data_IF_067304401909
#
_entry.id   IF_067304401909
#
_cell.length_a   1.000
_cell.length_b   1.000
_cell.length_c   1.000
_cell.angle_alpha   90.00
_cell.angle_beta   90.00
_cell.angle_gamma   90.00
#
_symmetry.space_group_name_H-M   'P 1'
#
loop_
_entity.id
_entity.type
_entity.pdbx_description
1 polymer ?
#
# COMPACT_ATOMS: atom_id res chain seq x y z
N UNK A 1 10.53 -15.13 -4.92
CA UNK A 1 11.06 -14.08 -5.42
C UNK A 1 11.74 -13.20 -4.87
N UNK A 2 12.76 -12.80 -5.00
CA UNK A 2 13.55 -11.61 -3.81
C UNK A 2 13.89 -10.68 -4.85
N UNK A 3 13.32 -9.48 -4.94
CA UNK A 3 13.45 -8.71 -5.62
C UNK A 3 13.51 -7.16 -4.04
N UNK A 4 14.96 -7.32 -4.32
CA UNK A 4 15.76 -6.44 -2.90
C UNK A 4 15.51 -4.98 -3.07
N UNK A 5 15.15 -4.66 -4.68
CA UNK A 5 15.00 -3.22 -4.68
C UNK A 5 13.27 -2.75 -4.26
N UNK A 6 12.66 -3.77 -4.70
CA UNK A 6 10.84 -3.81 -4.32
C UNK A 6 10.83 -4.08 -2.95
N UNK A 7 11.89 -4.58 -1.95
CA UNK A 7 11.43 -4.97 -0.84
C UNK A 7 12.21 -4.18 -0.17
N UNK A 8 12.95 -3.03 -0.44
CA UNK A 8 13.55 -1.79 -0.20
C UNK A 8 12.43 -0.48 -0.23
N UNK A 9 12.22 -0.41 -1.19
CA UNK A 9 10.66 0.30 -1.53
C UNK A 9 9.92 -0.20 -0.58
N UNK A 10 9.45 -0.85 -0.06
CA UNK A 10 8.31 -1.20 0.76
C UNK A 10 8.85 -0.88 2.05
N UNK A 11 9.95 -0.86 2.27
CA UNK A 11 10.46 -0.13 3.68
C UNK A 11 10.30 1.56 3.91
N UNK A 12 10.89 1.55 2.58
CA UNK A 12 10.55 3.44 2.44
C UNK A 12 8.84 3.59 2.72
N UNK A 13 7.75 3.03 2.12
CA UNK A 13 6.72 3.28 2.10
C UNK A 13 5.95 2.88 3.86
N UNK A 14 6.68 1.81 3.98
CA UNK A 14 6.13 1.75 5.55
C UNK A 14 6.80 2.53 6.35
N UNK A 15 8.02 3.59 6.59
CA UNK A 15 8.60 4.25 7.48
C UNK A 15 7.61 5.56 7.25
N UNK A 16 7.59 5.78 6.14
CA UNK A 16 6.69 7.17 5.44
C UNK A 16 5.34 7.19 5.56
N UNK A 17 4.80 6.50 5.62
CA UNK A 17 2.90 6.13 5.51
C UNK A 17 3.23 4.73 6.48
N UNK A 18 2.96 3.92 6.62
CA UNK A 18 2.56 2.91 7.22
C UNK A 18 2.77 3.05 8.83
N UNK A 19 3.76 3.88 9.00
CA UNK A 19 3.63 3.30 10.98
C UNK A 19 2.80 4.61 11.46
N UNK A 20 3.05 6.00 10.64
CA UNK A 20 1.87 6.67 11.01
C UNK A 20 0.41 6.75 11.47
N UNK A 21 -0.01 5.44 9.99
CA UNK A 21 -1.49 5.00 9.70
C UNK A 21 -1.60 4.03 11.15
N UNK A 22 -0.79 3.07 11.37
CA UNK A 22 -0.93 1.68 12.23
C UNK A 22 -0.61 2.91 13.61
N UNK A 23 -0.24 3.97 13.91
CA UNK A 23 -0.27 4.92 15.29
C UNK A 23 -1.58 5.38 14.94
N UNK A 24 -2.38 5.89 14.41
CA UNK A 24 -3.72 6.30 14.01
C UNK A 24 -4.80 5.03 14.33
N UNK A 25 -4.39 4.05 13.97
CA UNK A 25 -5.34 2.88 13.78
C UNK A 25 -5.60 2.72 15.24
N UNK A 26 -4.42 2.17 15.42
CA UNK A 26 -4.21 1.54 16.87
C UNK A 26 -4.40 2.49 18.10
N UNK A 27 -4.80 3.64 18.31
CA UNK A 27 -5.07 4.59 18.89
C UNK A 27 -7.05 4.82 18.80
N UNK A 28 -7.26 4.49 17.51
CA UNK A 28 -8.79 4.57 17.17
C UNK A 28 -9.15 3.27 17.95
N UNK A 29 -8.57 2.16 17.88
CA UNK A 29 -8.51 0.69 19.05
C UNK A 29 -8.54 0.92 19.93
N UNK A 30 -8.06 1.59 20.93
CA UNK A 30 -7.52 1.39 22.36
C UNK A 30 -8.22 2.35 22.81
N UNK A 31 -8.52 3.66 21.77
CA UNK A 31 -9.15 5.18 22.81
C UNK A 31 -9.97 5.61 22.05
N UNK A 32 -10.68 5.23 20.99
CA UNK A 32 -11.95 5.63 20.25
C UNK A 32 -12.69 4.90 19.57
N UNK A 33 -13.20 3.19 20.25
CA UNK A 33 -13.58 2.39 20.37
C UNK A 33 -14.10 1.89 18.75
N UNK A 34 -13.22 1.48 18.02
CA UNK A 34 -12.82 0.97 16.50
C UNK A 34 -12.78 -0.77 17.00
N UNK A 35 -13.73 -1.18 16.56
CA UNK A 35 -13.65 -2.75 16.63
C UNK A 35 -13.48 -3.37 15.84
N UNK A 36 -12.22 -4.05 15.21
CA UNK A 36 -12.02 -4.54 13.89
C UNK A 36 -12.47 -5.65 13.49
N UNK A 37 -13.22 -6.37 14.84
CA UNK A 37 -14.10 -7.18 14.23
C UNK A 37 -15.74 -6.68 13.59
N UNK A 38 -15.84 -6.03 13.61
CA UNK A 38 -17.10 -5.51 13.39
C UNK A 38 -17.20 -4.54 11.51
N UNK A 39 -17.45 -5.24 10.81
CA UNK A 39 -17.91 -4.83 9.55
C UNK A 39 -17.86 -3.79 9.03
N UNK A 40 -18.99 -2.89 9.83
CA UNK A 40 -19.80 -1.46 9.84
C UNK A 40 -18.44 -0.47 9.99
N UNK A 41 -17.46 -1.07 11.38
CA UNK A 41 -16.27 -0.12 11.53
C UNK A 41 -15.50 -0.14 10.55
N UNK A 42 -15.25 -1.41 9.96
CA UNK A 42 -14.29 -1.22 8.70
C UNK A 42 -14.78 -0.58 7.59
N UNK A 43 -16.00 -0.89 7.26
CA UNK A 43 -17.06 0.08 6.45
C UNK A 43 -16.07 1.74 6.47
N UNK A 44 -16.88 1.93 7.29
CA UNK A 44 -16.53 3.47 8.02
C UNK A 44 -14.71 4.03 8.27
N UNK A 45 -14.19 2.95 8.75
CA UNK A 45 -12.60 2.84 8.37
C UNK A 45 -12.20 3.24 6.79
N UNK A 46 -12.71 2.39 5.83
CA UNK A 46 -12.24 2.72 4.67
C UNK A 46 -12.76 3.67 4.52
N UNK A 47 -13.77 4.05 4.43
CA UNK A 47 -15.02 5.55 4.30
C UNK A 47 -14.44 6.89 4.36
N UNK A 48 -13.64 6.91 5.24
CA UNK A 48 -13.14 8.22 6.30
C UNK A 48 -11.60 8.14 5.35
N UNK A 49 -10.97 7.03 5.49
CA UNK A 49 -9.61 7.27 5.46
C UNK A 49 -8.68 7.03 4.05
N UNK A 50 -9.53 5.95 3.30
CA UNK A 50 -8.77 5.79 2.24
C UNK A 50 -8.73 6.47 1.63
N UNK A 51 -9.22 7.29 0.77
CA UNK A 51 -9.38 8.56 0.25
C UNK A 51 -8.40 9.88 0.14
N UNK A 52 -7.62 9.58 1.56
CA UNK A 52 -6.48 10.57 2.09
C UNK A 52 -5.21 9.13 2.19
N UNK A 53 -5.33 8.48 2.66
CA UNK A 53 -3.71 7.20 2.29
C UNK A 53 -3.99 7.34 0.74
N UNK A 54 -4.61 7.13 -0.20
CA UNK A 54 -4.95 6.50 -1.46
C UNK A 54 -3.49 8.60 -2.23
N UNK A 55 -4.00 9.53 -1.77
CA UNK A 55 -3.39 10.77 -1.72
C UNK A 55 -2.29 10.18 -1.63
N UNK A 56 -1.72 10.33 -0.19
CA UNK A 56 -0.54 10.45 0.67
C UNK A 56 0.42 9.19 -0.62
N UNK A 57 0.20 8.13 -0.70
CA UNK A 57 0.40 7.38 -1.64
C UNK A 57 0.71 7.54 -3.12
N UNK A 58 -0.18 8.28 -3.92
CA UNK A 58 0.21 9.53 -4.99
C UNK A 58 1.10 10.24 -4.83
N UNK A 59 1.35 11.00 -3.72
CA UNK A 59 2.37 12.06 -3.71
C UNK A 59 3.82 11.40 -3.12
N UNK A 60 3.57 9.80 -2.59
CA UNK A 60 4.99 9.33 -2.27
C UNK A 60 5.53 8.92 -3.49
N UNK A 61 4.69 8.11 -4.75
CA UNK A 61 4.83 7.63 -5.74
C UNK A 61 5.48 8.70 -7.01
N UNK A 62 5.00 10.03 -6.91
CA UNK A 62 5.33 10.99 -7.15
C UNK A 62 6.51 11.19 -7.07
N UNK A 63 6.71 11.17 -5.77
CA UNK A 63 8.13 12.04 -5.33
C UNK A 63 9.51 10.78 -5.21
N UNK A 64 9.02 9.64 -5.29
CA UNK A 64 9.65 8.42 -5.43
C UNK A 64 10.51 8.76 -6.79
N UNK A 65 9.34 8.70 -7.83
CA UNK A 65 9.58 8.61 -9.24
C UNK A 65 10.64 10.00 -9.84
N UNK A 66 10.78 10.87 -8.96
CA UNK A 66 11.13 12.32 -9.50
C UNK A 66 12.51 12.42 -8.82
N UNK A 67 12.97 11.74 -7.22
CA UNK A 67 14.14 11.77 -7.03
C UNK A 67 15.13 11.12 -7.66
N UNK A 68 16.21 11.62 -7.78
CA UNK A 68 17.46 11.59 -8.04
C UNK A 68 18.26 10.47 -7.35
N UNK A 69 18.72 8.99 -7.95
CA UNK A 69 19.34 8.20 -7.71
C UNK A 69 20.81 8.62 -8.04
N UNK A 70 21.67 8.04 -7.06
CA UNK A 70 23.03 8.08 -7.35
C UNK A 70 23.91 6.75 -8.12
N UNK A 71 23.63 6.96 -9.08
CA UNK A 71 24.35 5.75 -9.60
C UNK A 71 25.77 5.63 -9.84
N UNK A 72 26.16 4.81 -9.74
CA UNK A 72 27.83 4.31 -9.35
C UNK A 72 28.44 4.58 -11.01
N UNK A 73 29.48 5.37 -11.57
CA UNK A 73 30.02 5.50 -12.39
C UNK A 73 29.03 5.72 -13.26
N UNK A 74 28.09 6.45 -13.30
CA UNK A 74 26.67 7.24 -14.09
C UNK A 74 26.09 8.35 -13.45
N UNK A 75 25.75 9.46 -14.87
CA UNK A 75 24.97 10.37 -13.63
C UNK A 75 23.57 9.89 -13.67
N UNK A 76 23.15 11.04 -11.99
CA UNK A 76 22.08 10.82 -10.98
C UNK A 76 20.96 11.11 -12.20
N UNK A 77 19.98 9.57 -11.86
CA UNK A 77 19.01 10.05 -12.41
C UNK A 77 17.65 9.88 -12.05
N UNK A 78 16.59 10.36 -12.25
CA UNK A 78 15.00 9.71 -11.09
C UNK A 78 14.92 8.48 -11.68
N UNK A 79 14.08 7.34 -11.35
CA UNK A 79 13.33 6.68 -11.81
C UNK A 79 12.43 6.98 -12.87
N UNK A 80 11.90 8.15 -13.29
CA UNK A 80 11.26 8.48 -14.09
C UNK A 80 11.95 8.47 -15.58
N UNK A 81 13.10 9.39 -15.27
CA UNK A 81 14.00 9.28 -16.48
C UNK A 81 14.30 7.98 -16.99
N UNK A 82 14.92 7.39 -16.05
CA UNK A 82 15.84 5.96 -16.40
C UNK A 82 14.34 4.93 -17.00
N UNK A 83 13.11 5.13 -17.09
CA UNK A 83 12.16 4.17 -17.08
C UNK A 83 12.13 4.88 -19.00
N UNK A 84 11.86 6.12 -18.78
CA UNK A 84 11.57 7.14 -20.06
C UNK A 84 12.42 6.81 -21.07
N UNK A 85 13.98 6.80 -20.84
CA UNK A 85 14.91 6.86 -21.68
C UNK A 85 15.19 5.13 -22.09
N UNK A 86 14.63 4.20 -21.04
CA UNK A 86 14.72 3.06 -21.37
C UNK A 86 13.76 2.30 -22.27
N UNK A 87 12.62 2.74 -21.96
CA UNK A 87 11.61 2.88 -22.99
C UNK A 87 11.86 3.90 -24.77
N UNK A 88 12.21 4.19 -24.39
CA UNK A 88 13.20 5.43 -26.04
C UNK A 88 13.96 4.08 -26.62
N UNK A 89 14.57 3.90 -25.82
CA UNK A 89 16.10 2.75 -26.52
C UNK A 89 15.06 1.09 -27.22
N UNK A 90 14.72 0.82 -25.63
CA UNK A 90 14.77 -0.71 -26.39
C UNK A 90 12.62 -0.90 -26.42
N UNK A 91 11.98 0.22 -26.93
CA UNK A 91 10.33 0.32 -26.83
C UNK A 91 10.26 -0.38 -25.45
N UNK A 92 8.54 -0.71 -25.57
CA UNK A 92 8.03 -1.35 -24.71
C UNK A 92 8.43 -2.64 -23.97
N UNK A 93 9.01 -2.63 -23.10
CA UNK A 93 9.28 -4.48 -22.97
C UNK A 93 8.04 -5.30 -22.39
N UNK A 94 7.20 -4.94 -22.31
CA UNK A 94 5.88 -5.62 -22.08
C UNK A 94 5.70 -6.50 -23.22
N UNK A 95 6.20 -6.01 -24.37
CA UNK A 95 5.41 -6.91 -25.89
C UNK A 95 6.13 -8.19 -26.31
N UNK A 96 7.41 -7.69 -25.30
CA UNK A 96 8.51 -8.80 -25.60
C UNK A 96 8.71 -9.74 -25.02
N UNK A 97 7.79 -9.81 -23.58
CA UNK A 97 7.58 -10.83 -22.79
C UNK A 97 7.18 -12.13 -23.33
N UNK A 98 7.56 -13.55 -22.93
CA UNK A 98 7.34 -14.35 -23.79
C UNK A 98 5.77 -14.70 -22.43
N UNK A 99 4.94 -15.48 -23.02
CA UNK A 99 3.62 -15.62 -22.29
C UNK A 99 4.40 -16.60 -21.34
N UNK A 100 3.54 -16.55 -20.24
CA UNK A 100 3.68 -17.36 -18.64
C UNK A 100 3.61 -18.75 -19.32
N UNK A 101 2.74 -18.95 -19.93
CA UNK A 101 2.35 -20.36 -20.77
C UNK A 101 3.53 -20.94 -21.65
N UNK A 102 4.20 -20.10 -22.03
CA UNK A 102 5.37 -20.61 -22.81
C UNK A 102 6.94 -21.12 -21.93
N UNK A 103 6.60 -20.23 -20.33
CA UNK A 103 8.20 -20.26 -19.66
C UNK A 103 8.13 -21.89 -19.09
N UNK A 104 9.29 -22.86 -18.89
CA UNK A 104 9.68 -24.01 -18.41
C UNK A 104 9.66 -23.52 -16.71
N UNK A 105 9.11 -24.46 -15.26
CA UNK A 105 9.17 -23.70 -14.27
C UNK A 105 10.04 -23.39 -14.17
N UNK A 106 11.55 -23.62 -13.93
CA UNK A 106 12.82 -23.88 -14.34
C UNK A 106 13.08 -21.91 -14.22
N UNK A 107 12.41 -21.27 -15.56
CA UNK A 107 12.62 -20.39 -15.83
C UNK A 107 11.25 -19.33 -14.99
N UNK A 108 10.43 -19.78 -14.62
CA UNK A 108 9.62 -19.03 -13.62
C UNK A 108 9.96 -18.96 -12.35
N UNK A 109 10.59 -20.19 -12.30
CA UNK A 109 11.30 -19.68 -10.70
C UNK A 109 12.34 -18.53 -9.76
N UNK A 110 13.31 -17.99 -11.45
CA UNK A 110 14.14 -17.40 -11.62
C UNK A 110 13.63 -15.98 -12.36
N UNK A 111 12.58 -15.80 -12.76
CA UNK A 111 11.86 -14.65 -13.03
C UNK A 111 11.53 -13.67 -12.67
N UNK A 112 11.98 -12.42 -12.97
CA UNK A 112 12.10 -11.47 -11.59
C UNK A 112 13.14 -10.77 -11.03
N UNK A 113 14.01 -12.12 -10.98
CA UNK A 113 15.55 -11.84 -9.24
C UNK A 113 16.11 -11.06 -10.28
N UNK A 114 16.23 -9.79 -8.90
CA UNK A 114 16.91 -8.76 -9.18
C UNK A 114 18.73 -9.25 -8.77
N UNK A 115 19.40 -10.52 -9.73
CA UNK A 115 20.42 -10.33 -9.95
C UNK A 115 21.72 -9.31 -9.61
N UNK A 116 21.15 -8.07 -10.02
CA UNK A 116 22.30 -7.05 -9.94
C UNK A 116 22.26 -6.57 -8.00
N UNK A 117 20.78 -6.10 -8.05
CA UNK A 117 20.34 -6.10 -6.70
C UNK A 117 21.42 -6.73 -5.35
N UNK A 118 21.44 -7.84 -5.66
CA UNK A 118 22.33 -9.20 -5.18
C UNK A 118 23.72 -9.64 -4.85
N UNK A 119 24.16 -8.54 -5.71
CA UNK A 119 25.75 -8.15 -5.85
C UNK A 119 26.14 -6.60 -4.60
N UNK A 120 24.77 -6.03 -4.78
CA UNK A 120 24.97 -4.59 -4.02
C UNK A 120 24.95 -4.68 -2.74
N UNK A 121 26.15 -4.72 -1.52
CA UNK A 121 26.05 -5.05 -0.23
C UNK A 121 25.36 -3.91 0.17
N UNK A 122 25.32 -2.88 0.07
CA UNK A 122 24.17 -2.02 1.02
C UNK A 122 22.67 -2.39 0.55
N UNK A 123 22.57 -2.94 -0.28
CA UNK A 123 20.94 -3.37 -0.32
C UNK A 123 20.53 -4.90 0.55
N UNK A 124 21.55 -5.58 0.68
CA UNK A 124 21.70 -6.68 1.10
C UNK A 124 21.89 -6.25 2.69
N UNK A 125 22.14 -5.55 3.02
CA UNK A 125 22.04 -5.40 4.61
C UNK A 125 21.22 -4.43 5.09
N UNK A 126 21.27 -3.26 4.36
CA UNK A 126 19.46 -2.77 4.16
C UNK A 126 18.05 -4.25 4.42
N UNK A 127 18.34 -4.82 3.62
CA UNK A 127 17.43 -6.15 4.10
C UNK A 127 17.60 -6.78 4.72
N UNK A 128 18.44 -6.97 5.76
CA UNK A 128 19.09 -7.93 6.77
C UNK A 128 18.78 -7.28 8.08
N UNK A 129 18.95 -6.05 7.83
CA UNK A 129 18.53 -4.67 8.57
C UNK A 129 17.22 -4.94 8.93
N UNK A 130 16.26 -4.68 8.27
CA UNK A 130 14.60 -4.94 7.89
C UNK A 130 13.68 -6.11 7.78
N UNK A 131 14.40 -7.19 7.89
CA UNK A 131 13.90 -8.66 7.88
C UNK A 131 13.30 -8.69 9.47
N UNK A 132 12.46 -8.95 9.81
CA UNK A 132 11.69 -9.23 10.53
C UNK A 132 12.84 -10.96 11.56
N UNK A 133 12.43 -10.79 12.75
CA UNK A 133 13.36 -11.68 13.20
C UNK A 133 12.70 -13.14 13.40
N UNK A 134 11.64 -13.27 13.01
CA UNK A 134 10.97 -14.45 13.15
C UNK A 134 9.83 -14.54 12.35
N UNK A 135 10.11 -14.37 10.70
CA UNK A 135 9.57 -15.15 9.62
C UNK A 135 10.05 -16.56 9.34
N UNK A 136 9.19 -17.55 10.54
CA UNK A 136 9.35 -18.75 10.10
C UNK A 136 9.57 -18.98 8.15
N UNK A 137 10.35 -19.46 7.55
CA UNK A 137 10.81 -19.46 6.48
C UNK A 137 9.86 -19.27 5.10
N UNK A 138 9.39 -18.16 5.17
CA UNK A 138 9.01 -18.39 3.88
C UNK A 138 10.03 -17.93 2.66
N UNK A 139 11.15 -19.23 2.99
CA UNK A 139 11.40 -19.34 1.70
C UNK A 139 11.34 -20.57 0.35
N UNK A 140 10.95 -20.02 -0.57
CA UNK A 140 10.27 -20.68 -1.87
C UNK A 140 11.07 -21.92 -1.92
N UNK A 141 12.52 -22.30 -1.29
CA UNK A 141 12.96 -23.37 -1.55
C UNK A 141 12.30 -24.44 -0.88
N UNK A 142 11.71 -25.46 -2.14
CA UNK A 142 11.16 -26.61 -2.06
C UNK A 142 9.49 -26.23 -2.41
N UNK A 143 9.18 -25.37 -2.57
CA UNK A 143 7.64 -25.38 -3.54
C UNK A 143 8.07 -25.26 -5.10
N UNK A 144 6.96 -25.98 -5.77
CA UNK A 144 6.72 -25.79 -6.90
C UNK A 144 5.84 -24.97 -7.24
N UNK A 145 6.93 -23.54 -7.88
CA UNK A 145 6.09 -22.85 -8.61
C UNK A 145 5.61 -21.36 -7.45
N UNK A 146 5.10 -20.52 -8.10
CA UNK A 146 4.86 -19.41 -7.42
C UNK A 146 3.42 -19.61 -6.70
N UNK A 147 2.78 -19.00 -5.49
CA UNK A 147 1.08 -19.33 -5.14
C UNK A 147 1.03 -18.76 -5.79
N UNK A 148 -0.49 -19.21 -6.04
CA UNK A 148 -1.54 -18.82 -6.93
C UNK A 148 -1.78 -17.43 -6.06
N UNK A 149 -2.17 -16.53 -7.15
CA UNK A 149 -2.91 -14.93 -6.58
C UNK A 149 -1.28 -14.40 -5.81
N UNK A 150 0.23 -13.98 -6.40
CA UNK A 150 0.65 -13.59 -6.30
C UNK A 150 1.34 -11.99 -6.02
N UNK A 151 0.52 -11.49 -7.13
CA UNK A 151 0.19 -10.62 -7.32
C UNK A 151 -1.42 -9.76 -6.73
N UNK A 152 -2.22 -10.67 -6.59
CA UNK A 152 -3.59 -10.09 -5.86
C UNK A 152 -4.05 -10.79 -4.84
N UNK A 153 -3.99 -9.59 -3.90
CA UNK A 153 -4.17 -9.75 -2.30
C UNK A 153 -5.96 -9.61 -2.48
N UNK A 154 -6.79 -10.72 -2.07
CA UNK A 154 -8.51 -10.47 -2.68
C UNK A 154 -8.56 -10.01 -0.59
N UNK A 155 -9.09 -8.30 -1.18
CA UNK A 155 -9.33 -8.08 0.00
C UNK A 155 -11.19 -7.98 -0.32
N UNK A 156 -11.82 -8.70 0.12
CA UNK A 156 -13.33 -8.26 0.61
C UNK A 156 -13.96 -6.79 0.76
N UNK A 157 -14.28 -6.02 -0.06
CA UNK A 157 -15.24 -5.00 0.31
C UNK A 157 -16.12 -5.83 1.62
N UNK A 158 -15.73 -4.58 2.56
CA UNK A 158 -17.28 -4.65 3.66
C UNK A 158 -18.71 -4.74 3.53
N UNK A 159 -19.04 -6.19 3.95
CA UNK A 159 -20.65 -6.15 3.17
C UNK A 159 -21.15 -5.65 4.42
N UNK A 160 -21.41 -4.23 3.61
CA UNK A 160 -22.33 -3.19 4.67
C UNK A 160 -23.23 -2.43 3.38
N UNK A 161 -24.43 -3.04 3.38
CA UNK A 161 -25.61 -2.50 2.45
C UNK A 161 -26.18 -0.66 2.75
N UNK A 162 -25.55 0.03 2.28
CA UNK A 162 -26.18 1.51 2.80
C UNK A 162 -26.86 1.86 1.44
N UNK A 163 -28.19 2.70 1.84
CA UNK A 163 -29.29 3.10 1.65
C UNK A 163 -28.29 4.25 0.36
N UNK A 164 -28.41 4.74 -0.80
CA UNK A 164 -27.97 5.55 -1.33
C UNK A 164 -27.92 7.50 -1.07
N UNK A 165 -29.43 7.34 0.09
CA UNK A 165 -29.91 8.43 0.53
C UNK A 165 -29.24 8.97 1.68
N UNK A 166 -29.17 7.56 2.81
CA UNK A 166 -28.42 7.92 3.69
C UNK A 166 -27.13 7.78 3.45
N UNK A 167 -26.45 7.39 2.58
CA UNK A 167 -24.91 7.80 2.50
C UNK A 167 -24.77 9.17 1.83
N UNK A 168 -25.27 9.34 0.98
CA UNK A 168 -25.42 11.02 0.42
C UNK A 168 -25.86 12.06 1.81
N UNK A 169 -26.83 11.81 3.08
CA UNK A 169 -27.22 12.32 4.09
C UNK A 169 -25.40 12.35 4.89
N UNK A 170 -25.10 10.91 5.28
CA UNK A 170 -23.78 11.16 6.19
C UNK A 170 -22.61 12.13 5.00
N UNK A 171 -22.30 12.07 3.56
CA UNK A 171 -21.45 12.61 3.41
C UNK A 171 -21.42 14.00 3.78
N UNK A 172 -22.70 14.40 3.44
CA UNK A 172 -23.41 15.86 3.45
C UNK A 172 -23.15 16.48 4.78
N UNK A 173 -23.17 15.65 5.83
CA UNK A 173 -23.03 16.08 7.41
C UNK A 173 -21.41 15.95 7.46
N UNK A 174 -20.78 14.91 7.25
CA UNK A 174 -19.64 14.81 7.38
C UNK A 174 -18.69 16.45 6.82
N UNK A 175 -18.93 16.43 5.77
CA UNK A 175 -18.59 17.73 4.76
C UNK A 175 -18.58 18.81 5.46
N UNK A 176 -19.79 19.23 5.73
CA UNK A 176 -20.31 20.48 6.88
C UNK A 176 -19.45 20.58 8.01
N UNK A 177 -19.54 19.33 8.61
CA UNK A 177 -18.50 19.00 9.96
C UNK A 177 -16.71 19.22 9.27
N UNK A 178 -16.24 18.87 8.10
CA UNK A 178 -14.93 19.04 8.11
C UNK A 178 -14.68 20.99 7.93
N UNK A 179 -15.47 21.24 7.52
CA UNK A 179 -15.97 22.69 6.73
C UNK A 179 -15.43 23.59 7.98
N UNK A 180 -16.20 23.22 9.14
CA UNK A 180 -16.66 23.96 10.20
C UNK A 180 -15.07 23.34 11.40
N UNK A 181 -14.47 22.21 11.31
CA UNK A 181 -13.99 22.10 11.66
C UNK A 181 -12.22 22.97 11.43
N UNK A 182 -11.99 23.06 10.23
CA UNK A 182 -11.20 23.52 9.15
C UNK A 182 -9.76 22.46 9.55
N UNK A 183 -8.87 23.23 9.77
CA UNK A 183 -7.18 22.79 9.92
C UNK A 183 -7.19 21.91 11.41
N UNK A 184 -8.03 22.10 12.05
CA UNK A 184 -8.07 21.46 13.57
C UNK A 184 -8.68 19.69 13.67
N UNK A 185 -9.20 19.63 12.31
CA UNK A 185 -9.64 18.02 11.95
C UNK A 185 -8.36 17.19 12.38
N UNK A 186 -8.67 16.34 13.47
CA UNK A 186 -7.24 15.05 13.26
C UNK A 186 -8.34 14.31 13.31
N UNK A 187 -7.77 12.89 12.89
CA UNK A 187 -7.59 11.62 12.24
C UNK A 187 -8.75 11.13 13.81
N UNK A 188 -8.41 11.61 15.11
CA UNK A 188 -9.64 11.03 15.92
C UNK A 188 -10.79 11.54 15.85
N UNK A 189 -10.78 12.78 15.68
CA UNK A 189 -11.79 13.54 15.99
C UNK A 189 -12.79 13.36 14.76
N UNK A 190 -12.15 12.84 13.56
CA UNK A 190 -12.90 12.88 12.09
C UNK A 190 -13.54 11.44 12.98
N UNK A 191 -12.72 10.48 13.06
CA UNK A 191 -13.51 9.23 13.41
C UNK A 191 -14.74 9.29 14.80
N UNK A 192 -14.09 9.70 15.78
CA UNK A 192 -15.54 9.49 16.64
C UNK A 192 -16.79 10.57 15.91
N UNK A 193 -16.55 11.75 15.53
CA UNK A 193 -17.81 12.20 14.73
C UNK A 193 -18.63 11.18 13.94
N UNK A 194 -17.09 10.74 12.88
CA UNK A 194 -18.49 9.48 12.02
C UNK A 194 -19.05 8.89 12.72
N UNK A 195 -18.20 8.02 13.59
CA UNK A 195 -18.93 7.28 14.04
C UNK A 195 -20.20 7.68 14.62
N UNK A 196 -20.12 8.48 15.29
CA UNK A 196 -21.17 9.03 16.18
C UNK A 196 -22.27 9.39 15.39
N UNK A 197 -22.41 10.13 13.87
CA UNK A 197 -22.85 10.40 13.08
C UNK A 197 -23.44 8.65 12.22
N UNK A 198 -22.55 7.88 12.15
CA UNK A 198 -23.29 6.29 11.65
C UNK A 198 -24.25 6.04 12.48
N UNK A 199 -24.26 5.83 13.80
CA UNK A 199 -24.72 5.47 15.02
C UNK A 199 -26.51 6.11 14.95
N UNK A 200 -26.09 7.48 14.67
CA UNK A 200 -27.88 8.19 14.82
C UNK A 200 -28.05 7.45 13.07
N UNK A 201 -27.48 7.76 11.77
CA UNK A 201 -28.15 7.13 10.48
C UNK A 201 -28.73 6.06 10.57
N UNK A 202 -27.84 5.59 10.84
CA UNK A 202 -27.95 3.86 10.54
C UNK A 202 -28.10 3.09 12.05
N UNK A 203 -29.06 3.33 12.99
CA UNK A 203 -29.23 3.04 14.05
C UNK A 203 -29.67 1.59 14.89
N UNK A 204 -28.90 0.86 13.63
CA UNK A 204 -28.92 -0.74 14.12
C UNK A 204 -27.42 -1.09 13.52
N UNK A 205 -26.02 -1.03 14.21
CA UNK A 205 -25.14 -2.22 13.57
C UNK A 205 -23.80 -0.99 13.62
N UNK A 206 -23.53 -0.01 14.65
CA UNK A 206 -22.33 0.70 14.49
C UNK A 206 -21.94 0.92 16.06
#
# INVERSE_FOLDING_TARGET
>A
MHNIRIERLWVDVTAQLGSSWAEVFTALEIYHGLDINNSHHIWLLHFLFLPTINQQLSFFAESWNQHRIQIQNGPNRSPADMFGFDMFVHGIRGAQLPPADDMTVEELEVFGIDWSGFREERLLQSLRENAPAHEEATSWIGQTGPPAHLNEVPLDAPDVDMPADQLQHFQNSLDQWMDVAGGNATAQSLWVYGLSLARQIYVINF
#
